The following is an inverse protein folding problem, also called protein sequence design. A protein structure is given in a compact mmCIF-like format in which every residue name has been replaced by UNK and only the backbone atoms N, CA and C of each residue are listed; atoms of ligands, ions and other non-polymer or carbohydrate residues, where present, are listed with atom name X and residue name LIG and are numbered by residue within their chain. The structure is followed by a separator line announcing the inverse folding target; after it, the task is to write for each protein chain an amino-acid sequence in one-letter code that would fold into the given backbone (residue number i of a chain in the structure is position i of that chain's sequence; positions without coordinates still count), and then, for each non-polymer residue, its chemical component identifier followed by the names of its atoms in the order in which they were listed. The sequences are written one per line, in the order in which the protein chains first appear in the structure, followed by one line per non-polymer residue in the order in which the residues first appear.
data_IF_275180417774
#
_entry.id   IF_275180417774
#
_cell.length_a   1.000
_cell.length_b   1.000
_cell.length_c   1.000
_cell.angle_alpha   90.00
_cell.angle_beta   90.00
_cell.angle_gamma   90.00
#
_symmetry.space_group_name_H-M   'P 1'
#
loop_
_entity.id
_entity.type
_entity.pdbx_description
1 polymer ?
#
# COMPACT_ATOMS: atom_id res chain seq x y z
N UNK A 1 22.97 -11.90 -33.86
CA UNK A 1 22.00 -10.81 -33.51
C UNK A 1 22.42 -9.58 -34.24
N UNK A 2 20.81 -9.08 -35.21
CA UNK A 2 20.89 -8.50 -36.06
C UNK A 2 21.05 -6.71 -35.67
N UNK A 3 21.45 -5.95 -36.66
CA UNK A 3 22.22 -4.46 -36.07
C UNK A 3 20.85 -3.91 -35.14
N UNK A 4 19.67 -4.02 -35.82
CA UNK A 4 18.54 -3.56 -35.34
C UNK A 4 18.62 -3.83 -33.93
N UNK A 5 17.92 -5.33 -33.54
CA UNK A 5 18.41 -5.76 -32.05
C UNK A 5 19.46 -5.54 -30.92
N UNK A 6 20.77 -4.76 -31.36
CA UNK A 6 21.37 -4.39 -30.69
C UNK A 6 20.98 -2.88 -30.25
N UNK A 7 20.43 -2.12 -31.09
CA UNK A 7 20.33 -1.05 -30.94
C UNK A 7 18.30 -0.82 -29.82
N UNK A 8 17.86 -1.46 -30.43
CA UNK A 8 16.97 -1.75 -29.57
C UNK A 8 17.49 -2.41 -27.85
N UNK A 9 18.27 -3.33 -27.66
CA UNK A 9 18.72 -3.72 -26.24
C UNK A 9 19.61 -2.64 -25.69
N UNK A 10 20.08 -1.49 -26.58
CA UNK A 10 21.11 -0.24 -26.15
C UNK A 10 20.05 0.46 -25.74
N UNK A 11 19.20 0.82 -26.24
CA UNK A 11 17.75 1.94 -26.01
C UNK A 11 16.96 1.33 -24.87
N UNK A 12 16.31 0.44 -24.43
CA UNK A 12 16.12 -0.35 -23.47
C UNK A 12 16.89 -0.04 -22.35
N UNK A 13 17.94 -0.07 -22.25
CA UNK A 13 19.32 -0.42 -21.09
C UNK A 13 19.45 0.94 -20.97
N UNK A 14 19.74 1.73 -21.83
CA UNK A 14 19.65 3.52 -21.69
C UNK A 14 18.44 3.87 -20.91
N UNK A 15 17.31 3.37 -21.06
CA UNK A 15 15.71 4.01 -20.80
C UNK A 15 15.98 3.21 -18.80
N UNK A 16 16.63 2.22 -18.72
CA UNK A 16 16.58 1.55 -17.47
C UNK A 16 17.20 2.37 -16.70
N UNK A 17 18.37 2.75 -17.28
CA UNK A 17 19.37 2.96 -16.44
C UNK A 17 19.15 4.68 -16.19
N UNK A 18 18.83 5.48 -16.94
CA UNK A 18 17.94 6.78 -16.89
C UNK A 18 16.51 6.81 -15.78
N UNK A 19 15.60 5.80 -15.57
CA UNK A 19 14.80 5.99 -14.62
C UNK A 19 15.50 5.70 -13.36
N UNK A 20 16.45 4.27 -12.83
CA UNK A 20 17.12 4.34 -11.77
C UNK A 20 17.97 5.33 -11.75
N UNK A 21 18.58 6.13 -12.46
CA UNK A 21 19.33 7.48 -12.09
C UNK A 21 18.45 8.41 -11.44
N UNK A 22 17.09 8.69 -12.35
CA UNK A 22 15.89 9.40 -11.62
C UNK A 22 15.66 8.95 -10.10
N UNK A 23 15.25 7.86 -9.98
CA UNK A 23 14.70 7.96 -8.63
C UNK A 23 15.84 7.58 -7.48
N UNK A 24 17.52 7.50 -8.14
CA UNK A 24 18.41 8.13 -6.90
C UNK A 24 18.46 9.37 -6.65
N UNK A 25 18.48 10.17 -7.96
CA UNK A 25 18.63 11.34 -7.75
C UNK A 25 17.26 12.36 -6.86
N UNK A 26 16.33 12.00 -7.20
CA UNK A 26 14.61 12.50 -6.23
C UNK A 26 14.66 12.02 -4.46
N UNK A 27 15.79 10.28 -4.66
CA UNK A 27 15.85 10.34 -3.19
C UNK A 27 17.23 10.90 -2.65
N UNK A 28 17.84 11.25 -3.27
CA UNK A 28 19.08 12.51 -2.34
C UNK A 28 18.07 13.69 -2.40
N UNK A 29 17.68 14.11 -3.25
CA UNK A 29 16.89 15.66 -3.49
C UNK A 29 16.12 15.86 -2.70
N UNK A 30 15.37 14.71 -1.82
CA UNK A 30 14.09 14.88 -1.03
C UNK A 30 14.81 14.73 0.30
N UNK A 31 16.46 13.90 0.36
CA UNK A 31 17.03 13.43 1.87
C UNK A 31 17.68 15.21 1.70
N UNK A 32 18.33 15.70 1.07
CA UNK A 32 19.01 16.69 0.97
C UNK A 32 18.22 18.14 1.49
N UNK A 33 16.71 18.31 1.25
CA UNK A 33 16.18 19.13 1.61
C UNK A 33 15.25 19.08 2.82
N UNK A 34 15.52 17.69 3.31
CA UNK A 34 14.78 17.84 4.59
C UNK A 34 16.30 17.78 5.56
N UNK A 35 17.29 17.98 5.25
CA UNK A 35 18.59 18.02 6.42
C UNK A 35 18.23 19.38 7.01
N UNK A 36 18.00 20.49 6.78
CA UNK A 36 18.08 21.34 7.38
C UNK A 36 16.92 21.49 8.93
N UNK A 37 16.12 20.52 8.77
CA UNK A 37 15.14 20.18 9.97
C UNK A 37 16.39 19.55 11.75
N UNK A 38 17.66 19.18 11.31
CA UNK A 38 18.52 18.41 11.81
C UNK A 38 19.33 19.69 12.61
N UNK A 39 19.33 20.99 11.89
CA UNK A 39 19.94 21.97 12.68
C UNK A 39 19.11 22.20 13.64
N UNK A 40 17.53 22.97 13.42
CA UNK A 40 17.10 23.23 14.29
C UNK A 40 16.43 22.82 15.15
N UNK A 41 16.14 20.90 15.10
CA UNK A 41 15.38 20.01 15.89
C UNK A 41 15.82 18.84 15.86
N UNK A 42 16.44 18.48 16.86
CA UNK A 42 16.91 16.84 17.43
C UNK A 42 16.17 15.84 16.24
N UNK A 43 16.60 14.86 15.49
CA UNK A 43 16.05 13.87 14.82
C UNK A 43 14.99 13.15 15.46
N UNK A 44 15.14 12.93 16.75
CA UNK A 44 14.58 11.74 17.66
C UNK A 44 13.37 13.04 17.79
N UNK A 45 13.63 13.74 18.49
CA UNK A 45 12.23 14.80 18.68
C UNK A 45 10.95 15.01 17.76
N UNK A 46 12.21 15.33 16.24
CA UNK A 46 11.26 15.20 14.72
C UNK A 46 10.58 13.93 14.70
N UNK A 47 10.74 12.75 15.17
CA UNK A 47 10.39 11.76 15.14
C UNK A 47 9.16 10.91 15.90
N UNK A 48 9.47 11.51 16.92
CA UNK A 48 8.90 11.07 17.89
C UNK A 48 7.83 11.58 18.95
N UNK A 49 8.10 13.28 18.38
CA UNK A 49 6.89 14.18 19.49
C UNK A 49 5.90 14.20 18.42
N UNK A 50 4.55 14.46 19.52
CA UNK A 50 3.24 14.13 19.07
C UNK A 50 2.31 15.54 18.60
N UNK A 51 3.48 16.90 19.02
CA UNK A 51 3.26 18.38 18.39
C UNK A 51 3.83 18.38 16.91
N UNK A 52 2.77 19.16 16.27
CA UNK A 52 3.14 19.45 14.88
C UNK A 52 2.25 20.83 15.10
N UNK A 53 3.32 21.81 14.68
CA UNK A 53 3.06 23.69 14.71
C UNK A 53 3.94 24.29 14.19
N UNK A 54 4.76 24.01 12.85
CA UNK A 54 6.12 24.34 12.36
C UNK A 54 5.94 26.24 12.45
N UNK A 55 4.20 26.66 12.36
CA UNK A 55 4.23 28.45 12.02
C UNK A 55 4.20 28.46 13.47
N UNK A 56 4.88 27.50 14.56
CA UNK A 56 4.98 28.20 16.29
C UNK A 56 5.76 28.84 16.67
N UNK A 57 5.84 29.56 17.80
CA UNK A 57 7.02 30.01 18.02
C UNK A 57 7.14 30.00 19.80
N UNK A 58 7.85 28.52 20.30
CA UNK A 58 8.84 28.02 19.06
C UNK A 58 8.14 27.09 18.25
N UNK A 59 8.82 26.63 16.91
CA UNK A 59 7.74 25.90 16.28
C UNK A 59 8.19 24.43 16.69
N UNK A 60 7.03 23.63 16.61
CA UNK A 60 6.99 22.49 17.34
C UNK A 60 6.71 21.36 15.71
N UNK A 61 7.96 20.56 15.71
CA UNK A 61 7.99 19.70 14.07
C UNK A 61 7.80 18.12 14.53
N UNK A 62 7.30 17.18 15.29
CA UNK A 62 6.59 16.09 15.34
C UNK A 62 5.75 15.44 14.96
N UNK A 63 6.41 14.14 13.89
CA UNK A 63 6.12 13.96 12.78
C UNK A 63 4.94 11.88 13.72
N UNK A 64 5.03 11.96 15.02
CA UNK A 64 4.86 10.99 15.34
C UNK A 64 3.46 10.61 15.01
N UNK A 65 2.61 11.13 15.38
CA UNK A 65 0.67 10.74 14.75
C UNK A 65 0.67 10.71 13.43
N UNK A 66 1.30 11.23 12.68
CA UNK A 66 1.04 11.02 11.25
C UNK A 66 1.79 9.57 10.47
N UNK A 67 3.12 9.26 11.24
CA UNK A 67 3.36 8.24 11.35
C UNK A 67 2.47 6.87 11.73
N UNK A 68 2.05 7.20 12.67
CA UNK A 68 1.20 6.20 13.31
C UNK A 68 -0.45 6.21 12.98
N UNK A 69 -0.14 7.11 12.40
CA UNK A 69 -1.63 7.19 11.24
C UNK A 69 -1.10 7.05 10.16
N UNK A 70 -0.23 6.82 9.40
CA UNK A 70 -0.26 5.57 7.91
C UNK A 70 -0.02 4.66 7.92
N UNK A 71 0.75 3.80 9.44
CA UNK A 71 1.34 2.57 9.82
C UNK A 71 -0.49 2.09 10.09
N UNK A 72 -1.11 2.97 10.68
CA UNK A 72 -2.29 2.39 11.86
C UNK A 72 -3.30 1.73 10.55
N UNK A 73 -3.77 3.09 9.73
CA UNK A 73 -4.47 2.23 8.20
C UNK A 73 -4.27 1.86 7.60
N UNK A 74 -2.96 1.18 7.18
CA UNK A 74 -2.45 0.87 6.10
C UNK A 74 -2.78 -0.55 6.75
N UNK A 75 -2.15 -0.95 8.17
CA UNK A 75 -2.44 -2.38 8.78
C UNK A 75 -3.83 -2.74 8.74
N UNK A 76 -4.93 -1.92 9.02
CA UNK A 76 -5.92 -2.17 8.89
C UNK A 76 -6.47 -2.55 7.23
N UNK A 77 -6.37 -1.83 6.77
CA UNK A 77 -6.94 -1.70 5.20
C UNK A 77 -5.93 -3.30 4.67
N UNK A 78 -5.03 -3.42 5.07
CA UNK A 78 -4.32 -5.22 4.26
C UNK A 78 -4.73 -6.02 5.20
N UNK A 79 -5.26 -5.65 7.08
CA UNK A 79 -5.81 -7.00 7.64
C UNK A 79 -7.08 -7.34 6.92
N UNK A 80 -8.24 -6.61 6.19
CA UNK A 80 -9.36 -6.88 5.54
C UNK A 80 -9.53 -7.26 4.12
N UNK A 81 -7.85 -6.35 3.50
CA UNK A 81 -8.33 -6.62 2.29
C UNK A 81 -7.71 -8.20 1.72
N UNK A 82 -6.54 -8.41 2.75
CA UNK A 82 -5.91 -9.61 2.14
C UNK A 82 -6.81 -11.01 2.35
N UNK A 83 -7.40 -11.21 3.48
CA UNK A 83 -8.33 -12.49 3.80
C UNK A 83 -9.75 -12.42 3.28
N UNK A 84 -10.15 -10.97 2.68
CA UNK A 84 -11.38 -11.41 1.42
C UNK A 84 -11.31 -11.80 0.06
N UNK A 85 -9.59 -11.02 -0.12
CA UNK A 85 -9.40 -10.69 -1.81
C UNK A 85 -8.67 -12.25 -1.63
N UNK A 86 -8.57 -13.08 -0.96
CA UNK A 86 -8.18 -14.65 -0.88
C UNK A 86 -8.79 -15.61 -0.78
N UNK A 87 -9.96 -14.99 -0.50
CA UNK A 87 -11.52 -15.48 -0.44
C UNK A 87 -11.68 -15.57 -1.65
N UNK A 88 -12.16 -14.48 -2.07
CA UNK A 88 -12.70 -14.01 -3.43
C UNK A 88 -12.08 -14.95 -4.61
N UNK A 89 -10.76 -14.92 -4.30
CA UNK A 89 -9.62 -15.63 -5.31
C UNK A 89 -9.82 -17.24 -5.65
N UNK A 90 -9.71 -17.83 -4.29
CA UNK A 90 -10.63 -19.10 -4.03
C UNK A 90 -11.75 -19.33 -4.70
N UNK A 91 -12.80 -18.36 -4.32
CA UNK A 91 -14.52 -18.54 -4.88
C UNK A 91 -14.48 -18.66 -6.27
N UNK A 92 -13.83 -17.81 -7.08
CA UNK A 92 -13.47 -17.48 -8.70
C UNK A 92 -12.52 -18.73 -8.95
N UNK A 93 -12.37 -19.49 -8.25
CA UNK A 93 -11.12 -20.06 -9.25
C UNK A 93 -11.77 -21.34 -9.15
N UNK A 94 -12.24 -21.77 -8.42
CA UNK A 94 -13.13 -23.57 -7.81
C UNK A 94 -14.41 -23.55 -7.74
N UNK A 95 -15.32 -22.49 -7.40
CA UNK A 95 -16.47 -22.28 -7.61
C UNK A 95 -17.38 -22.00 -8.39
N UNK A 96 -17.01 -21.07 -9.37
CA UNK A 96 -17.48 -20.43 -10.32
C UNK A 96 -17.47 -21.09 -11.71
N UNK A 97 -18.21 -20.82 -12.55
CA UNK A 97 -17.36 -21.57 -14.09
C UNK A 97 -16.78 -20.29 -14.87
N UNK A 98 -15.88 -20.84 -15.76
CA UNK A 98 -14.90 -20.22 -16.47
C UNK A 98 -15.80 -18.92 -16.98
N UNK A 99 -16.32 -18.64 -17.54
CA UNK A 99 -17.60 -17.99 -18.26
C UNK A 99 -17.66 -16.75 -17.11
N UNK A 100 -17.99 -17.25 -16.18
CA UNK A 100 -18.80 -16.20 -15.04
C UNK A 100 -17.40 -15.43 -14.37
N UNK A 101 -16.29 -16.75 -13.88
CA UNK A 101 -15.44 -16.02 -13.31
C UNK A 101 -14.35 -14.78 -14.37
N UNK A 102 -14.34 -15.21 -15.53
CA UNK A 102 -13.65 -14.43 -16.33
C UNK A 102 -14.23 -12.90 -16.78
N UNK A 103 -15.46 -12.93 -16.92
CA UNK A 103 -16.46 -11.13 -16.07
C UNK A 103 -15.94 -10.81 -15.18
N UNK A 104 -16.40 -11.75 -14.01
CA UNK A 104 -16.25 -10.85 -12.83
C UNK A 104 -14.62 -10.61 -12.47
N UNK A 105 -13.77 -11.60 -13.13
CA UNK A 105 -12.22 -10.79 -13.12
C UNK A 105 -12.06 -9.24 -13.91
N UNK A 106 -12.94 -9.14 -14.92
CA UNK A 106 -12.61 -8.19 -15.72
C UNK A 106 -12.96 -6.93 -15.06
N UNK A 107 -14.51 -7.16 -14.37
CA UNK A 107 -14.49 -5.77 -13.51
C UNK A 107 -13.77 -5.52 -12.39
N UNK A 108 -12.96 -6.63 -11.71
CA UNK A 108 -12.51 -6.16 -10.25
C UNK A 108 -10.71 -5.75 -11.08
N UNK A 109 -10.42 -6.01 -12.69
CA UNK A 109 -9.42 -5.43 -12.87
C UNK A 109 -10.06 -4.17 -13.24
N UNK A 110 -10.61 -3.69 -13.96
CA UNK A 110 -11.69 -2.46 -13.94
C UNK A 110 -11.56 -1.69 -13.20
N UNK A 111 -11.52 -1.97 -12.29
CA UNK A 111 -11.72 -1.01 -10.15
C UNK A 111 -10.08 -0.76 -10.27
N UNK A 112 -9.06 -1.81 -10.65
CA UNK A 112 -7.67 -1.10 -10.29
C UNK A 112 -7.09 0.19 -11.15
N UNK A 113 -7.45 0.29 -12.21
CA UNK A 113 -7.55 0.93 -12.81
C UNK A 113 -8.75 2.62 -12.43
N UNK A 114 -9.16 2.52 -11.29
CA UNK A 114 -10.10 3.80 -11.11
C UNK A 114 -9.19 4.71 -10.25
N UNK A 115 -9.11 5.82 -10.23
CA UNK A 115 -8.13 7.06 -10.02
C UNK A 115 -8.82 6.70 -8.09
N UNK A 116 -8.13 6.95 -7.19
CA UNK A 116 -7.99 6.86 -5.56
C UNK A 116 -8.84 7.76 -5.53
N UNK A 117 -8.73 9.19 -5.71
CA UNK A 117 -10.01 10.12 -5.65
C UNK A 117 -11.13 9.62 -5.33
N UNK A 118 -11.60 9.14 -6.74
CA UNK A 118 -12.98 9.18 -6.86
C UNK A 118 -13.53 7.83 -5.68
N UNK A 119 -12.39 6.37 -5.21
CA UNK A 119 -12.60 6.46 -3.59
C UNK A 119 -12.55 6.62 -2.46
N UNK A 120 -11.87 7.79 -2.82
CA UNK A 120 -12.06 9.03 -1.96
C UNK A 120 -13.49 9.25 -1.93
N UNK A 121 -13.94 10.16 -2.71
CA UNK A 121 -15.10 10.61 -2.92
C UNK A 121 -16.30 9.66 -2.33
N UNK A 122 -16.70 8.47 -3.04
CA UNK A 122 -17.69 7.75 -2.68
C UNK A 122 -17.64 7.03 -0.79
N UNK A 123 -15.87 6.98 -0.47
CA UNK A 123 -15.82 6.84 0.77
C UNK A 123 -16.23 8.33 1.64
N UNK A 124 -15.77 9.42 1.08
CA UNK A 124 -16.71 10.40 2.20
C UNK A 124 -18.23 10.59 2.20
N UNK A 125 -18.68 10.17 0.41
CA UNK A 125 -20.39 9.96 0.59
C UNK A 125 -20.90 8.86 1.56
N UNK A 126 -20.25 7.95 1.36
CA UNK A 126 -21.35 6.70 1.69
C UNK A 126 -20.19 6.03 2.81
N UNK A 127 -19.37 5.89 2.93
CA UNK A 127 -18.87 4.79 4.15
C UNK A 127 -18.31 6.37 5.59
N UNK A 128 -18.09 7.24 5.37
CA UNK A 128 -18.12 7.90 6.17
C UNK A 128 -19.47 8.86 7.10
N UNK A 129 -20.44 9.08 5.88
CA UNK A 129 -21.64 8.79 6.75
C UNK A 129 -22.41 7.93 7.54
N UNK A 130 -21.89 6.69 6.90
CA UNK A 130 -22.76 5.67 7.70
C UNK A 130 -21.67 4.93 8.59
N UNK A 131 -20.45 5.20 8.99
CA UNK A 131 -19.67 5.16 10.41
C UNK A 131 -20.15 5.96 11.36
N UNK A 132 -20.59 7.62 10.67
CA UNK A 132 -20.90 8.96 11.68
C UNK A 132 -22.55 8.36 12.34
N UNK A 133 -23.63 7.56 11.18
CA UNK A 133 -24.99 6.83 11.61
C UNK A 133 -24.40 5.95 12.64
N UNK A 134 -23.58 4.99 12.33
CA UNK A 134 -23.97 3.97 12.98
C UNK A 134 -23.09 3.77 14.43
N UNK A 135 -22.02 4.63 14.52
CA UNK A 135 -21.68 4.99 15.86
C UNK A 135 -21.57 6.48 16.64
N UNK A 136 -22.98 6.90 15.86
CA UNK A 136 -23.57 8.28 16.63
C UNK A 136 -22.14 9.63 16.47
N UNK A 137 -21.41 9.32 15.92
CA UNK A 137 -20.33 10.38 15.92
C UNK A 137 -20.72 11.82 15.12
N UNK A 138 -20.55 12.88 15.76
CA UNK A 138 -20.25 14.28 14.98
C UNK A 138 -20.14 14.30 14.18
N UNK A 139 -18.76 13.49 13.49
CA UNK A 139 -18.22 12.95 11.76
C UNK A 139 -17.91 12.12 12.02
N UNK A 140 -18.03 11.04 10.92
CA UNK A 140 -17.85 9.93 10.76
C UNK A 140 -16.46 9.71 10.07
N UNK A 141 -15.46 10.80 9.79
CA UNK A 141 -14.09 10.92 9.42
C UNK A 141 -13.33 10.15 10.12
N UNK A 142 -12.36 9.14 10.22
CA UNK A 142 -11.37 8.33 10.44
C UNK A 142 -10.41 7.42 10.28
N UNK A 143 -9.71 6.41 10.99
CA UNK A 143 -9.30 5.87 10.50
C UNK A 143 -10.06 4.65 10.63
N UNK A 144 -11.11 4.22 10.59
CA UNK A 144 -11.90 3.00 10.25
C UNK A 144 -12.46 3.19 8.41
N UNK A 145 -12.80 4.38 8.81
CA UNK A 145 -13.50 4.84 7.17
C UNK A 145 -11.89 4.89 6.21
N UNK A 146 -10.90 5.22 6.59
CA UNK A 146 -9.88 4.73 5.28
C UNK A 146 -9.44 3.70 5.43
N UNK A 147 -9.20 2.41 6.46
CA UNK A 147 -9.33 1.68 6.62
C UNK A 147 -9.88 1.11 5.48
N UNK A 148 -11.65 1.51 5.34
CA UNK A 148 -12.51 0.32 4.66
C UNK A 148 -12.38 1.10 3.31
N UNK A 149 -12.33 2.38 2.88
CA UNK A 149 -11.84 2.44 1.54
C UNK A 149 -10.82 1.84 0.93
N UNK A 150 -9.41 2.13 1.47
CA UNK A 150 -8.19 1.55 0.83
C UNK A 150 -8.26 -0.20 1.08
N UNK A 151 -9.45 -0.90 2.26
CA UNK A 151 -9.41 -2.40 1.98
C UNK A 151 -10.27 -2.89 0.42
N UNK A 152 -11.24 -1.81 -0.33
CA UNK A 152 -11.68 -2.14 -0.57
C UNK A 152 -10.83 -1.59 -2.24
N UNK A 153 -10.15 -0.80 -2.36
CA UNK A 153 -9.08 0.14 -3.47
C UNK A 153 -7.44 -1.19 -3.88
N UNK A 154 -7.66 -2.10 -2.34
CA UNK A 154 -6.68 -2.68 -2.75
C UNK A 154 -7.14 -4.63 -3.01
N UNK A 155 -8.13 -4.72 -2.91
CA UNK A 155 -9.06 -5.98 -3.34
C UNK A 155 -8.34 -6.34 -5.02
N UNK A 156 -9.05 -5.15 -5.80
CA UNK A 156 -8.43 -6.08 -7.47
C UNK A 156 -6.81 -6.75 -7.09
N UNK A 157 -6.14 -6.07 -6.65
CA UNK A 157 -4.51 -6.04 -6.66
C UNK A 157 -4.39 -7.70 -5.85
N UNK A 158 -4.93 -7.93 -4.91
CA UNK A 158 -4.82 -9.23 -4.33
C UNK A 158 -5.58 -10.37 -4.99
N UNK A 159 -7.18 -10.29 -5.24
CA UNK A 159 -7.42 -11.21 -6.35
C UNK A 159 -6.73 -11.75 -7.29
N UNK A 160 -6.14 -10.58 -8.22
CA UNK A 160 -5.44 -11.00 -8.98
C UNK A 160 -4.22 -11.66 -8.57
N UNK A 161 -3.81 -10.98 -8.12
CA UNK A 161 -2.23 -11.90 -7.64
C UNK A 161 -2.46 -13.31 -7.00
N UNK A 162 -3.79 -13.53 -6.04
CA UNK A 162 -4.16 -15.01 -5.61
C UNK A 162 -4.50 -15.70 -6.64
N UNK A 163 -5.25 -15.11 -7.57
CA UNK A 163 -5.97 -16.24 -8.86
C UNK A 163 -4.77 -17.00 -10.11
N UNK A 164 -3.91 -15.66 -10.46
CA UNK A 164 -2.49 -16.58 -10.79
C UNK A 164 -1.50 -17.43 -10.14
N UNK A 165 -1.34 -17.17 -8.93
CA UNK A 165 -1.05 -18.03 -8.56
C UNK A 165 -1.80 -19.67 -7.96
N UNK A 166 -3.00 -19.45 -7.87
CA UNK A 166 -3.97 -20.29 -7.99
C UNK A 166 -4.14 -21.62 -9.51
N UNK A 167 -3.92 -20.47 -10.70
CA UNK A 167 -3.59 -21.08 -11.69
C UNK A 167 -2.58 -21.73 -12.01
N UNK A 168 -1.75 -21.15 -11.33
CA UNK A 168 -0.40 -22.16 -11.26
C UNK A 168 -0.17 -23.59 -11.02
N UNK A 169 -0.94 -23.02 -9.55
CA UNK A 169 -1.09 -24.80 -9.11
C UNK A 169 -1.68 -25.68 -9.72
N UNK A 170 -3.22 -25.49 -10.31
CA UNK A 170 -4.29 -25.95 -10.65
C UNK A 170 -3.31 -26.78 -12.28
N UNK A 171 -2.18 -26.23 -13.07
CA UNK A 171 -1.55 -26.53 -14.04
C UNK A 171 -0.52 -27.65 -14.04
N UNK A 172 -0.10 -27.34 -12.74
CA UNK A 172 0.95 -28.05 -12.39
C UNK A 172 0.70 -29.55 -11.31
N UNK A 173 -0.75 -29.25 -10.45
CA UNK A 173 -0.82 -30.45 -9.81
C UNK A 173 -2.74 -30.97 -9.85
N UNK A 174 -3.44 -30.30 -10.42
CA UNK A 174 -4.38 -30.69 -10.30
C UNK A 174 -5.12 -32.31 -11.51
N UNK A 175 -4.64 -32.07 -12.35
CA UNK A 175 -4.25 -33.71 -12.95
C UNK A 175 -3.75 -34.83 -12.38
N UNK A 176 -2.63 -34.44 -11.41
CA UNK A 176 -1.92 -35.40 -10.86
C UNK A 176 -2.82 -35.84 -9.66
N UNK A 177 -3.28 -34.78 -9.21
CA UNK A 177 -4.06 -35.30 -7.60
C UNK A 177 -5.56 -35.63 -7.77
N UNK A 178 -6.04 -35.57 -8.76
CA UNK A 178 -7.48 -35.91 -9.51
C UNK A 178 -6.75 -37.69 -9.82
N UNK A 179 -5.72 -37.57 -10.52
CA UNK A 179 -5.82 -39.21 -10.75
C UNK A 179 -5.43 -40.09 -9.23
N UNK A 180 -4.86 -39.56 -8.67
CA UNK A 180 -4.82 -40.13 -7.43
C UNK A 180 -5.82 -40.09 -6.72
N UNK A 181 -7.30 -40.14 -6.83
CA UNK A 181 -8.26 -40.10 -6.48
C UNK A 181 -9.03 -38.84 -4.94
N UNK A 182 -7.60 -38.18 -4.86
CA UNK A 182 -8.02 -36.51 -4.28
C UNK A 182 -9.39 -35.82 -4.85
N UNK A 183 -10.18 -35.75 -3.83
CA UNK A 183 -11.62 -34.46 -3.83
C UNK A 183 -10.61 -33.26 -4.08
N UNK A 184 -11.67 -32.12 -4.20
CA UNK A 184 -11.65 -30.81 -4.77
C UNK A 184 -11.27 -30.28 -3.43
N UNK A 185 -11.92 -30.59 -2.31
CA UNK A 185 -11.37 -30.12 -1.14
C UNK A 185 -10.08 -30.20 -0.30
N UNK A 186 -9.64 -31.68 -0.76
CA UNK A 186 -8.28 -31.72 -0.26
C UNK A 186 -6.95 -31.14 -1.27
N UNK A 187 -7.77 -30.98 -2.16
CA UNK A 187 -6.66 -30.46 -3.09
C UNK A 187 -6.46 -28.82 -2.85
N UNK A 188 -7.28 -28.18 -2.66
CA UNK A 188 -7.89 -26.59 -2.26
C UNK A 188 -6.74 -26.61 -0.91
N UNK A 189 -7.34 -27.84 0.46
CA UNK A 189 -6.75 -27.42 1.50
C UNK A 189 -5.19 -27.85 1.68
N UNK A 190 -4.86 -29.02 1.04
CA UNK A 190 -3.45 -29.46 1.51
C UNK A 190 -2.59 -29.27 0.53
N UNK A 191 -2.62 -28.72 -1.22
CA UNK A 191 -2.14 -28.59 -2.36
C UNK A 191 -2.10 -26.84 -2.59
N UNK A 192 -3.18 -26.45 -2.36
CA UNK A 192 -3.44 -25.08 -3.16
C UNK A 192 -2.87 -23.85 -1.84
N UNK A 193 -3.34 -24.00 -0.98
CA UNK A 193 -3.32 -23.09 0.43
C UNK A 193 -1.77 -23.40 0.78
N UNK A 194 -1.08 -24.15 0.53
CA UNK A 194 0.24 -24.41 1.03
C UNK A 194 1.34 -23.84 0.11
N UNK A 195 0.50 -23.82 -1.17
CA UNK A 195 1.49 -23.23 -2.30
C UNK A 195 1.12 -21.65 -2.60
N UNK A 196 -0.22 -21.07 -2.29
CA UNK A 196 -0.83 -19.88 -2.57
C UNK A 196 0.30 -19.00 -1.10
N UNK A 197 1.21 -19.87 -0.15
CA UNK A 197 1.35 -18.76 1.08
C UNK A 197 2.18 -17.50 1.08
N UNK A 198 3.13 -18.27 -0.35
CA UNK A 198 4.18 -16.92 -0.66
C UNK A 198 3.48 -15.74 -0.98
N UNK A 199 2.34 -16.54 -1.95
CA UNK A 199 1.45 -15.34 -3.29
C UNK A 199 0.82 -14.62 -1.95
N UNK A 200 0.31 -14.86 -1.07
CA UNK A 200 -0.25 -14.01 -0.10
C UNK A 200 0.59 -13.60 0.90
N UNK A 201 1.62 -13.77 1.19
CA UNK A 201 2.59 -13.09 2.10
C UNK A 201 3.11 -12.15 1.14
N UNK A 202 3.15 -11.97 -0.11
CA UNK A 202 3.27 -11.23 -1.27
C UNK A 202 2.82 -10.26 -1.17
N UNK A 203 1.78 -10.24 -1.85
CA UNK A 203 0.55 -9.77 -1.42
C UNK A 203 0.10 -8.48 -0.46
N UNK A 204 0.37 -9.11 0.40
CA UNK A 204 0.28 -8.37 1.70
C UNK A 204 1.14 -7.53 1.95
N UNK A 205 2.50 -7.81 2.06
CA UNK A 205 3.43 -6.97 1.62
C UNK A 205 3.53 -5.92 0.77
N UNK A 206 2.94 -6.31 -0.11
CA UNK A 206 3.00 -4.56 -1.44
C UNK A 206 1.45 -3.81 -1.27
N UNK A 207 0.44 -4.61 -0.63
CA UNK A 207 -0.84 -3.63 -0.30
C UNK A 207 -0.24 -3.16 0.89
N UNK A 208 0.53 -3.44 1.37
CA UNK A 208 1.13 -2.64 2.59
C UNK A 208 1.72 -1.20 2.00
N UNK A 209 2.72 -1.57 1.42
CA UNK A 209 3.27 -0.35 1.02
C UNK A 209 2.78 0.40 -0.19
N UNK A 210 1.70 0.45 -1.15
CA UNK A 210 0.58 0.90 -1.50
C UNK A 210 0.10 1.82 -0.76
N UNK A 211 -0.59 0.85 0.16
CA UNK A 211 -1.50 1.87 1.59
C UNK A 211 -0.93 2.67 2.04
N UNK A 212 0.21 2.22 2.62
CA UNK A 212 1.16 3.48 3.59
C UNK A 212 1.85 4.68 2.76
N UNK A 213 1.45 4.77 1.17
CA UNK A 213 1.96 5.39 0.01
C UNK A 213 0.50 6.32 -0.48
N UNK A 214 -0.73 5.64 -0.10
CA UNK A 214 -1.90 6.09 -0.76
C UNK A 214 -2.31 7.78 0.22
N UNK A 215 -2.30 8.65 -1.16
CA UNK A 215 -2.52 9.88 -0.53
C UNK A 215 -4.12 10.67 -0.36
N UNK A 216 -4.66 10.78 -1.59
CA UNK A 216 -5.71 11.50 -2.22
C UNK A 216 -6.88 10.57 -1.37
N UNK A 217 -6.65 9.32 -0.95
CA UNK A 217 -8.28 8.67 -0.74
C UNK A 217 -8.34 8.61 0.65
N UNK A 218 -7.37 8.41 0.99
CA UNK A 218 -7.09 8.73 2.77
C UNK A 218 -7.33 10.32 3.10
N UNK A 219 -6.95 11.69 2.57
CA UNK A 219 -6.88 12.51 2.55
C UNK A 219 -8.40 12.84 3.17
N UNK A 220 -9.09 12.90 2.15
CA UNK A 220 -10.72 12.92 1.74
C UNK A 220 -11.54 12.01 3.03
N UNK A 221 -11.17 11.01 3.58
CA UNK A 221 -12.02 10.20 4.80
C UNK A 221 -11.44 10.21 6.35
N UNK A 222 -9.75 10.06 6.28
CA UNK A 222 -9.06 10.17 7.84
C UNK A 222 -9.59 11.50 8.47
N UNK A 223 -10.01 12.62 8.03
CA UNK A 223 -10.23 13.84 8.76
C UNK A 223 -9.16 14.75 9.28
N UNK A 224 -7.59 14.54 8.40
CA UNK A 224 -6.47 15.17 8.31
C UNK A 224 -6.45 16.10 9.76
N UNK A 225 -6.22 15.16 10.67
CA UNK A 225 -6.31 16.25 12.49
C UNK A 225 -4.89 15.62 12.78
N UNK A 226 -3.60 16.08 13.14
CA UNK A 226 -2.54 16.23 13.77
C UNK A 226 -2.48 15.54 15.25
N UNK A 227 -3.32 14.51 15.13
CA UNK A 227 -4.00 13.75 16.89
C UNK A 227 -3.51 12.39 17.00
N UNK A 228 -3.20 11.53 17.35
CA UNK A 228 -2.52 10.05 17.54
C UNK A 228 -4.05 9.95 17.07
N UNK A 229 -3.83 8.53 16.34
CA UNK A 229 -4.99 7.39 15.57
C UNK A 229 -5.62 6.86 16.78
N UNK A 230 -6.87 7.19 16.80
CA UNK A 230 -7.65 6.31 17.11
C UNK A 230 -8.94 5.37 16.20
N UNK A 231 -9.13 4.49 16.54
CA UNK A 231 -9.80 3.75 15.50
C UNK A 231 -11.36 4.20 15.03
N UNK A 232 -12.07 4.88 15.69
CA UNK A 232 -12.86 5.64 15.36
C UNK A 232 -12.89 7.20 15.19
N UNK A 233 -11.23 7.75 16.29
CA UNK A 233 -10.99 9.56 15.66
C UNK A 233 -10.25 9.49 14.72
N UNK A 234 -10.83 10.83 14.42
CA UNK A 234 -9.46 11.17 13.24
C UNK A 234 -8.23 11.13 13.24
N UNK A 235 -7.45 11.63 12.00
CA UNK A 235 -6.05 11.46 12.27
C UNK A 235 -5.42 11.73 10.90
N UNK A 236 -4.12 12.15 10.99
CA UNK A 236 -3.39 11.75 9.05
C UNK A 236 -2.29 11.46 9.29
N UNK A 237 -1.91 10.90 8.08
CA UNK A 237 -1.04 10.35 7.26
C UNK A 237 -0.08 11.27 6.80
N UNK A 238 1.63 11.02 6.93
CA UNK A 238 2.71 11.19 6.81
C UNK A 238 2.48 11.87 4.74
N UNK A 239 1.60 11.07 3.71
CA UNK A 239 1.19 11.66 2.63
C UNK A 239 0.21 12.55 2.42
N UNK A 240 -0.97 12.62 3.58
CA UNK A 240 -1.81 13.53 3.44
C UNK A 240 -1.22 15.05 4.14
N UNK A 241 -0.45 14.71 5.38
CA UNK A 241 0.18 16.19 5.60
C UNK A 241 1.28 16.64 4.21
N UNK A 242 1.86 15.77 3.70
CA UNK A 242 2.59 16.58 2.73
C UNK A 242 1.57 17.39 1.52
N UNK A 243 0.53 16.74 1.41
CA UNK A 243 -0.42 17.46 0.16
C UNK A 243 -1.17 18.06 0.57
N UNK A 244 -1.41 18.43 2.14
CA UNK A 244 -2.14 19.77 2.25
C UNK A 244 -1.48 20.85 2.53
N UNK A 245 -0.38 20.65 3.32
CA UNK A 245 0.61 21.49 3.27
C UNK A 245 1.87 22.40 2.42
N UNK A 246 2.41 21.67 1.38
CA UNK A 246 3.57 21.66 0.65
C UNK A 246 3.15 22.99 -0.05
N UNK A 247 1.58 23.33 -0.52
CA UNK A 247 1.40 24.08 -1.19
C UNK A 247 1.33 26.00 -0.41
N UNK A 248 0.90 25.68 0.90
CA UNK A 248 1.11 26.87 1.79
C UNK A 248 2.80 26.90 2.88
N UNK A 249 3.64 25.60 2.45
CA UNK A 249 5.06 25.92 2.89
C UNK A 249 5.61 27.16 1.82
N UNK A 250 6.32 28.26 2.65
CA UNK A 250 7.46 28.76 1.45
C UNK A 250 8.69 28.17 1.77
N UNK A 251 9.01 28.53 0.42
CA UNK A 251 10.21 27.95 -0.07
C UNK A 251 11.72 28.15 0.74
N UNK A 252 12.44 26.65 0.91
CA UNK A 252 13.40 27.96 1.74
C UNK A 252 13.40 27.38 3.60
N UNK A 253 11.71 27.65 3.58
CA UNK A 253 11.49 28.05 5.47
C UNK A 253 11.63 26.67 5.91
N UNK A 254 11.79 26.41 7.46
CA UNK A 254 11.49 25.73 8.48
C UNK A 254 10.61 24.48 7.91
N UNK A 255 9.71 24.55 7.58
CA UNK A 255 7.86 24.16 7.33
C UNK A 255 8.83 23.66 6.34
N UNK A 256 9.07 24.35 5.20
CA UNK A 256 9.56 23.36 3.73
C UNK A 256 10.36 22.37 3.81
N UNK A 257 11.15 22.30 4.90
CA UNK A 257 12.27 21.35 4.95
C UNK A 257 11.66 20.18 5.94
N UNK A 258 10.59 20.85 6.70
CA UNK A 258 10.13 19.33 7.33
C UNK A 258 9.45 18.38 6.90
N UNK A 259 8.73 19.40 5.71
CA UNK A 259 7.48 18.29 5.00
C UNK A 259 8.62 17.28 3.72
N UNK A 260 10.03 17.97 3.48
CA UNK A 260 10.26 17.09 2.89
C UNK A 260 11.59 16.01 4.00
N UNK A 261 11.78 16.36 4.98
CA UNK A 261 12.12 15.58 5.92
C UNK A 261 10.85 14.30 6.50
N UNK A 262 9.75 14.76 6.57
CA UNK A 262 8.83 13.72 6.70
C UNK A 262 8.65 12.88 5.33
N UNK A 263 8.47 13.10 4.00
CA UNK A 263 8.81 12.50 3.26
C UNK A 263 9.94 11.29 2.93
N UNK A 264 11.40 11.95 3.25
CA UNK A 264 11.90 11.20 3.53
C UNK A 264 11.65 9.74 4.28
N UNK A 265 11.41 9.83 5.87
CA UNK A 265 11.22 9.00 6.86
C UNK A 265 10.03 8.12 5.55
N UNK A 266 9.19 8.51 4.98
CA UNK A 266 8.12 7.68 4.27
C UNK A 266 8.68 6.89 3.28
N UNK A 267 9.59 7.13 2.72
CA UNK A 267 10.40 6.60 1.44
C UNK A 267 11.11 5.46 2.16
N UNK A 268 12.33 5.79 3.29
CA UNK A 268 12.29 4.98 4.14
C UNK A 268 11.52 3.45 4.37
N UNK A 269 10.59 3.83 5.23
CA UNK A 269 9.41 3.20 5.56
C UNK A 269 9.26 2.54 4.71
N UNK A 270 8.91 3.05 3.63
CA UNK A 270 8.43 2.32 2.15
C UNK A 270 9.63 1.24 1.59
N UNK A 271 10.94 1.94 1.53
CA UNK A 271 12.24 0.59 1.13
C UNK A 271 12.48 -0.28 2.20
N UNK A 272 11.87 -0.41 3.30
CA UNK A 272 12.30 -1.08 4.25
C UNK A 272 11.22 -2.38 3.94
N UNK A 273 9.92 -1.76 3.58
CA UNK A 273 8.78 -2.77 3.46
C UNK A 273 9.38 -3.59 2.13
N UNK A 274 9.44 -3.11 1.25
CA UNK A 274 10.09 -3.85 -0.21
C UNK A 274 11.39 -4.58 0.01
N UNK A 275 12.03 -4.40 1.15
CA UNK A 275 13.35 -4.85 1.37
C UNK A 275 13.10 -6.69 2.12
N UNK A 276 12.17 -6.29 3.26
CA UNK A 276 11.46 -7.28 3.96
C UNK A 276 10.55 -8.42 2.78
N UNK A 277 10.07 -7.64 1.84
CA UNK A 277 9.64 -8.80 0.92
C UNK A 277 10.56 -9.49 -0.10
N UNK A 278 11.40 -8.87 -0.03
CA UNK A 278 12.80 -9.86 -0.79
C UNK A 278 13.46 -10.47 0.05
N UNK A 279 13.20 -10.32 1.27
CA UNK A 279 14.06 -11.22 2.08
C UNK A 279 13.04 -12.51 2.59
N UNK A 280 12.03 -12.37 2.62
CA UNK A 280 10.95 -13.50 2.69
C UNK A 280 10.54 -14.00 1.14
N UNK A 281 10.99 -13.84 -0.15
CA UNK A 281 11.30 -13.70 -1.50
C UNK A 281 12.27 -15.35 -1.43
N UNK A 282 13.07 -14.24 -0.69
CA UNK A 282 14.84 -15.31 -1.31
C UNK A 282 15.10 -16.63 -0.22
N UNK A 283 14.61 -16.34 1.38
CA UNK A 283 14.88 -17.80 2.11
C UNK A 283 14.06 -18.79 1.55
N UNK A 284 12.60 -18.94 0.55
CA UNK A 284 11.94 -19.85 -0.19
C UNK A 284 12.80 -20.28 -0.79
N UNK A 285 13.50 -19.54 -2.04
CA UNK A 285 14.38 -20.09 -3.21
C UNK A 285 14.81 -21.57 -2.52
N UNK A 286 16.25 -21.54 -1.79
CA UNK A 286 16.73 -22.27 -1.34
C UNK A 286 15.80 -23.92 -0.71
N UNK A 287 14.52 -23.65 -0.63
CA UNK A 287 13.98 -25.07 0.29
C UNK A 287 13.73 -26.00 -1.07
N UNK A 288 13.64 -25.21 -2.60
CA UNK A 288 13.39 -25.93 -3.83
C UNK A 288 14.66 -26.49 -4.51
N UNK A 289 15.53 -26.97 -3.69
CA UNK A 289 16.68 -27.17 -4.40
C UNK A 289 16.94 -28.18 -3.68
N UNK A 290 16.38 -29.44 -2.96
CA UNK A 290 16.03 -30.75 -2.24
C UNK A 290 15.23 -31.63 -2.65
#
# INVERSE_FOLDING_TARGET
MKKSERFIQYGVTAGAWFVIGLFVFLFFFICHEGLPVGEETDWLTFLFSQNWNPLGNPPELGIFPMICGSLYVSLLAVLWAVPVGTGCALFLSFFVSARIRDILLAFIDMLAGVPSVIFGFIGLTVVVNRIGRIFELASGESILAAALVLAVMLLPFVVSTCVESIGEVRRLYEGTSLALGADMMYFIRRIVLPYMRNAVIGAWILSFARAAGETMAVMMVMGNAVIMPELLGKGESVPSLIALEMGSAEYGSLHYSALYAAGAVLLFLLLLSGLLLRVVRHKKRSFRGC
#
